data_IF_543645046350
#
_entry.id   IF_543645046350
#
_cell.length_a   1.000
_cell.length_b   1.000
_cell.length_c   1.000
_cell.angle_alpha   90.00
_cell.angle_beta   90.00
_cell.angle_gamma   90.00
#
_symmetry.space_group_name_H-M   'P 1'
#
loop_
_entity.id
_entity.type
_entity.pdbx_description
1 polymer ?
#
# COMPACT_ATOMS: atom_id res chain seq x y z
N UNK A 1 12.38 35.21 29.95
CA UNK A 1 12.52 34.70 28.46
C UNK A 1 12.37 33.09 29.03
N UNK A 2 11.45 32.04 28.40
CA UNK A 2 11.32 31.15 29.04
C UNK A 2 11.98 30.12 28.00
N UNK A 3 12.83 29.35 28.48
CA UNK A 3 13.60 28.12 28.04
C UNK A 3 12.84 27.09 27.79
N UNK A 4 12.66 25.91 26.68
CA UNK A 4 11.90 25.18 26.95
C UNK A 4 12.24 23.71 28.23
N UNK A 5 13.35 24.00 28.35
CA UNK A 5 14.41 23.16 29.52
C UNK A 5 13.23 23.69 30.71
N UNK A 6 12.39 24.89 31.25
CA UNK A 6 12.25 25.41 32.11
C UNK A 6 10.83 24.68 32.50
N UNK A 7 9.97 24.15 31.62
CA UNK A 7 8.57 24.09 31.58
C UNK A 7 8.41 22.92 32.32
N UNK A 8 7.55 22.26 33.37
CA UNK A 8 7.48 21.41 34.14
C UNK A 8 7.23 19.81 33.64
N UNK A 9 7.52 19.32 33.73
CA UNK A 9 7.80 17.45 33.44
C UNK A 9 6.24 17.20 32.47
N UNK A 10 4.94 17.50 32.93
CA UNK A 10 3.88 17.16 32.32
C UNK A 10 3.65 17.96 30.89
N UNK A 11 4.01 19.04 30.94
CA UNK A 11 4.12 20.13 29.72
C UNK A 11 5.23 19.21 28.89
N UNK A 12 6.40 18.64 28.91
CA UNK A 12 7.23 18.08 27.91
C UNK A 12 6.80 16.74 27.53
N UNK A 13 5.99 15.70 28.29
CA UNK A 13 5.71 14.48 27.82
C UNK A 13 4.43 15.00 26.97
N UNK A 14 3.48 15.67 27.19
CA UNK A 14 2.73 16.55 25.98
C UNK A 14 3.17 16.97 25.17
N UNK A 15 4.19 17.65 24.91
CA UNK A 15 4.78 18.21 23.44
C UNK A 15 5.54 16.62 23.15
N UNK A 16 6.07 15.72 24.01
CA UNK A 16 6.98 14.74 23.24
C UNK A 16 5.51 13.90 22.42
N UNK A 17 4.66 13.62 23.29
CA UNK A 17 3.43 12.57 22.50
C UNK A 17 3.06 12.69 21.50
N UNK A 18 2.91 14.14 21.34
CA UNK A 18 2.50 14.79 20.36
C UNK A 18 3.35 15.08 18.84
N UNK A 19 4.60 15.23 19.37
CA UNK A 19 5.79 15.19 18.56
C UNK A 19 6.27 13.85 18.07
N UNK A 20 5.52 12.79 18.88
CA UNK A 20 6.25 11.61 18.27
C UNK A 20 4.94 11.05 17.48
N UNK A 21 3.70 11.68 17.52
CA UNK A 21 2.57 10.92 16.23
C UNK A 21 2.26 11.73 15.92
N UNK A 22 3.08 13.20 15.16
CA UNK A 22 2.98 14.12 14.21
C UNK A 22 3.26 13.90 13.00
N UNK A 23 2.61 14.17 12.14
CA UNK A 23 2.35 14.30 10.48
C UNK A 23 3.34 14.73 9.83
N UNK A 24 3.89 14.34 9.10
CA UNK A 24 4.49 14.59 7.52
C UNK A 24 3.16 15.34 7.04
N UNK A 25 3.22 17.22 5.96
CA UNK A 25 2.30 17.09 5.03
C UNK A 25 2.47 16.51 4.14
N UNK A 26 1.52 16.06 3.85
CA UNK A 26 1.17 15.17 2.20
C UNK A 26 1.43 16.53 1.14
N UNK A 27 1.74 15.64 0.68
CA UNK A 27 2.26 16.80 -1.16
C UNK A 27 0.59 16.95 -1.86
N UNK A 28 0.57 18.14 -1.69
CA UNK A 28 -1.35 18.44 -2.52
C UNK A 28 -0.59 18.88 -3.60
N UNK A 29 0.40 19.20 -4.39
CA UNK A 29 0.80 19.39 -5.74
C UNK A 29 1.63 18.47 -6.17
N UNK A 30 1.39 17.82 -7.32
CA UNK A 30 2.62 16.89 -7.96
C UNK A 30 2.78 17.61 -9.05
N UNK A 31 4.60 18.18 -9.02
CA UNK A 31 4.40 18.45 -10.47
C UNK A 31 5.25 17.26 -10.73
N UNK A 32 4.70 16.83 -12.20
CA UNK A 32 5.47 15.84 -12.92
C UNK A 32 6.39 15.36 -12.91
N UNK A 33 7.48 16.45 -12.97
CA UNK A 33 8.70 16.64 -13.69
C UNK A 33 9.77 16.76 -12.36
N UNK A 34 8.95 17.33 -11.17
CA UNK A 34 9.99 17.41 -10.32
C UNK A 34 10.07 16.40 -9.17
N UNK A 35 8.83 15.76 -9.26
CA UNK A 35 8.67 14.49 -8.32
C UNK A 35 9.40 13.22 -8.80
N UNK A 36 9.10 12.74 -10.26
CA UNK A 36 10.28 11.95 -10.73
C UNK A 36 11.50 11.46 -10.51
N UNK A 37 12.60 12.74 -10.85
CA UNK A 37 13.24 12.76 -10.62
C UNK A 37 13.71 12.66 -8.84
N UNK A 38 13.23 12.99 -8.32
CA UNK A 38 13.26 12.65 -6.87
C UNK A 38 13.27 10.90 -6.43
N UNK A 39 12.40 10.34 -6.76
CA UNK A 39 11.88 8.74 -7.15
C UNK A 39 13.06 7.93 -7.76
N UNK A 40 12.99 6.98 -6.89
CA UNK A 40 13.59 5.45 -7.40
C UNK A 40 12.91 4.17 -7.39
N UNK A 41 12.80 3.71 -8.02
CA UNK A 41 12.17 2.10 -7.58
C UNK A 41 13.31 1.32 -7.26
N UNK A 42 13.25 0.34 -6.01
CA UNK A 42 14.44 -0.19 -5.36
C UNK A 42 14.84 -1.26 -6.23
N UNK A 43 14.59 -1.26 -7.89
CA UNK A 43 14.97 -2.17 -8.77
C UNK A 43 16.38 -2.13 -8.15
N UNK A 44 16.83 -4.36 -8.26
CA UNK A 44 18.01 -4.02 -7.31
C UNK A 44 19.03 -4.42 -6.17
N UNK A 45 17.87 -4.44 -5.34
CA UNK A 45 18.26 -4.96 -4.13
C UNK A 45 17.47 -6.47 -3.86
N UNK A 46 19.16 -7.28 -4.20
CA UNK A 46 19.16 -8.62 -4.67
C UNK A 46 18.08 -9.37 -3.43
N UNK A 47 17.53 -10.47 -4.42
CA UNK A 47 17.05 -11.48 -3.77
C UNK A 47 15.85 -11.86 -2.84
N UNK A 48 15.51 -11.16 -2.29
CA UNK A 48 14.06 -11.54 -1.29
C UNK A 48 12.64 -11.54 -1.23
N UNK A 49 12.53 -10.70 -2.77
CA UNK A 49 11.37 -10.55 -2.95
C UNK A 49 10.80 -11.78 -4.02
N UNK A 50 9.53 -12.49 -4.38
CA UNK A 50 8.84 -13.14 -5.35
C UNK A 50 7.81 -12.49 -5.73
N UNK A 51 7.50 -11.56 -6.07
CA UNK A 51 6.39 -10.09 -6.37
C UNK A 51 7.05 -10.13 -7.56
N UNK A 52 5.92 -10.13 -8.88
CA UNK A 52 6.75 -10.02 -10.56
C UNK A 52 7.14 -8.51 -10.54
N UNK A 53 8.03 -8.49 -11.13
CA UNK A 53 9.19 -7.34 -11.62
C UNK A 53 7.96 -6.36 -11.89
N UNK A 54 7.08 -6.48 -12.62
CA UNK A 54 6.41 -5.25 -12.86
C UNK A 54 5.99 -4.18 -11.38
N UNK A 55 5.48 -5.51 -10.17
CA UNK A 55 5.02 -4.37 -9.00
C UNK A 55 6.64 -3.51 -8.34
N UNK A 56 7.58 -4.45 -8.53
CA UNK A 56 9.12 -3.46 -8.38
C UNK A 56 9.26 -2.79 -9.29
N UNK A 57 9.25 -2.40 -10.26
CA UNK A 57 9.77 -1.61 -11.43
C UNK A 57 8.80 -0.44 -11.22
N UNK A 58 7.61 -0.45 -10.26
CA UNK A 58 6.77 0.58 -10.91
C UNK A 58 6.09 1.11 -9.13
N UNK A 59 6.77 0.64 -8.49
CA UNK A 59 6.81 1.46 -7.03
C UNK A 59 7.76 2.64 -6.86
N UNK A 60 7.56 3.42 -6.49
CA UNK A 60 8.69 4.89 -6.92
C UNK A 60 8.51 5.72 -5.34
N UNK A 61 9.67 4.81 -4.83
CA UNK A 61 9.91 5.46 -3.28
C UNK A 61 10.84 7.07 -3.32
N UNK A 62 10.43 7.72 -2.17
CA UNK A 62 10.81 8.99 -2.55
C UNK A 62 12.21 9.00 -2.11
N UNK A 63 13.04 9.60 -2.62
CA UNK A 63 14.64 9.22 -2.14
C UNK A 63 14.92 10.23 -0.78
N UNK A 64 13.82 11.55 -0.64
CA UNK A 64 14.24 12.35 0.04
C UNK A 64 13.61 12.15 1.22
N UNK A 65 12.84 10.85 1.58
CA UNK A 65 11.36 10.25 2.44
C UNK A 65 12.34 9.27 3.04
N UNK A 66 13.99 9.17 3.26
CA UNK A 66 14.49 8.68 4.45
C UNK A 66 13.48 8.62 5.93
N UNK A 67 12.42 7.83 6.31
CA UNK A 67 12.01 8.36 7.55
C UNK A 67 12.68 7.63 8.10
N UNK A 68 13.04 9.38 8.91
CA UNK A 68 13.73 9.31 10.32
C UNK A 68 12.55 9.21 11.14
N UNK A 69 12.57 7.78 12.16
CA UNK A 69 10.71 7.63 13.05
C UNK A 69 10.58 9.44 14.00
N UNK A 70 9.90 9.52 14.07
CA UNK A 70 10.03 11.15 15.03
C UNK A 70 10.77 10.83 16.55
N UNK A 71 10.75 9.55 17.14
CA UNK A 71 12.38 9.43 18.36
C UNK A 71 13.06 9.73 18.02
N UNK A 72 13.75 9.36 17.12
CA UNK A 72 15.30 9.58 16.71
C UNK A 72 15.72 10.97 17.19
N UNK A 73 14.78 12.26 16.18
CA UNK A 73 15.70 13.28 17.22
C UNK A 73 14.91 13.64 18.27
N UNK A 74 14.14 13.29 18.58
CA UNK A 74 13.65 13.21 20.33
C UNK A 74 14.61 12.93 21.27
N UNK A 75 15.26 11.79 21.21
CA UNK A 75 16.21 10.77 21.61
C UNK A 75 17.58 11.59 21.59
N UNK A 76 17.81 12.57 20.91
CA UNK A 76 19.10 13.01 20.60
C UNK A 76 18.80 14.55 21.06
N UNK A 77 17.89 15.08 21.73
CA UNK A 77 18.21 16.51 21.88
C UNK A 77 18.32 16.60 23.27
N UNK A 78 17.99 16.23 24.32
CA UNK A 78 18.96 15.66 25.53
C UNK A 78 18.36 14.59 26.87
N UNK A 79 18.88 14.59 27.42
CA UNK A 79 18.80 13.40 28.55
C UNK A 79 17.35 13.45 29.30
N UNK A 80 17.17 14.68 29.33
CA UNK A 80 15.30 14.43 29.94
C UNK A 80 14.52 14.01 28.60
N UNK A 81 14.63 14.61 27.19
CA UNK A 81 13.81 14.40 26.25
C UNK A 81 14.21 12.74 26.42
N UNK A 82 14.93 12.48 26.39
CA UNK A 82 15.27 11.37 25.79
C UNK A 82 14.57 10.48 26.99
N UNK A 83 15.11 10.41 28.23
CA UNK A 83 13.86 9.65 29.12
C UNK A 83 12.50 9.43 28.83
N UNK A 84 11.81 10.91 28.42
CA UNK A 84 10.33 11.32 28.82
C UNK A 84 10.03 10.47 27.42
N UNK A 85 11.27 10.48 26.16
CA UNK A 85 10.34 10.00 24.76
C UNK A 85 10.45 8.40 25.02
N UNK A 86 11.17 7.97 25.60
CA UNK A 86 11.44 6.51 25.98
C UNK A 86 10.56 6.17 26.65
N UNK A 87 9.48 6.76 27.73
CA UNK A 87 8.24 6.50 28.52
C UNK A 87 7.41 6.62 27.43
N UNK A 88 6.90 7.82 26.39
CA UNK A 88 5.95 7.91 25.64
C UNK A 88 6.17 7.41 24.77
N UNK A 89 6.58 6.23 24.39
CA UNK A 89 6.73 5.07 23.39
C UNK A 89 6.91 3.96 23.88
N UNK A 90 6.89 3.71 25.45
CA UNK A 90 6.50 2.66 26.34
C UNK A 90 4.79 2.11 26.38
N UNK A 91 4.52 3.76 26.76
CA UNK A 91 2.92 4.04 26.73
C UNK A 91 2.15 3.69 25.43
N UNK A 92 2.70 4.03 24.35
CA UNK A 92 1.81 4.06 23.15
C UNK A 92 2.08 2.46 22.48
N UNK A 93 3.24 1.90 22.90
CA UNK A 93 3.18 0.12 22.96
C UNK A 93 2.60 -0.63 23.58
N UNK A 94 2.14 0.08 25.06
CA UNK A 94 1.86 -0.92 25.86
C UNK A 94 -0.24 -0.19 26.19
N UNK A 95 -0.28 0.72 25.33
CA UNK A 95 -1.80 1.27 24.85
C UNK A 95 -2.23 0.68 23.48
N UNK A 96 -1.55 -0.10 23.13
CA UNK A 96 -1.86 -0.47 21.46
C UNK A 96 -2.19 0.62 20.95
N UNK A 97 -1.68 1.80 20.82
CA UNK A 97 -1.77 3.07 19.90
C UNK A 97 -0.57 3.05 18.74
N UNK A 98 0.21 2.30 19.12
CA UNK A 98 0.97 2.47 17.72
C UNK A 98 0.63 2.57 16.56
N UNK A 99 0.86 3.77 15.77
CA UNK A 99 0.13 3.83 14.63
C UNK A 99 1.06 4.56 13.54
N UNK A 100 1.61 3.85 12.38
CA UNK A 100 2.30 3.97 11.23
C UNK A 100 0.83 4.69 10.21
N UNK A 101 1.76 5.96 9.65
CA UNK A 101 0.99 6.93 8.40
C UNK A 101 1.65 6.48 7.53
N UNK A 102 0.90 6.16 6.46
CA UNK A 102 1.47 6.18 4.70
C UNK A 102 0.85 6.89 3.74
N UNK A 103 0.94 7.97 3.14
CA UNK A 103 0.65 7.99 1.92
C UNK A 103 0.66 7.41 0.63
N UNK A 104 0.44 6.75 -0.09
CA UNK A 104 -0.06 6.37 -1.40
C UNK A 104 -0.15 7.33 -2.43
N UNK A 105 0.41 7.64 -3.45
CA UNK A 105 -0.27 8.20 -4.76
C UNK A 105 -0.45 7.23 -6.23
N UNK A 106 -1.41 6.68 -6.10
CA UNK A 106 -1.71 5.76 -7.24
C UNK A 106 -1.71 6.67 -8.57
N UNK A 107 -0.62 6.82 -9.62
CA UNK A 107 -0.15 7.63 -10.58
C UNK A 107 -0.37 7.35 -11.83
N UNK A 108 -1.14 7.46 -12.88
CA UNK A 108 -1.85 7.36 -14.00
C UNK A 108 -2.16 5.77 -14.11
N UNK A 109 -2.96 5.32 -12.75
CA UNK A 109 -3.23 3.86 -12.76
C UNK A 109 -2.05 2.66 -12.70
N UNK A 110 -0.89 3.75 -12.94
CA UNK A 110 0.61 2.46 -12.94
C UNK A 110 1.04 1.91 -11.90
N UNK A 111 1.18 3.28 -11.38
CA UNK A 111 2.61 3.08 -10.20
C UNK A 111 2.00 3.77 -9.04
N UNK A 112 2.42 3.33 -7.60
CA UNK A 112 2.37 3.27 -6.80
C UNK A 112 4.06 3.96 -5.91
N UNK A 113 3.37 5.42 -5.56
CA UNK A 113 4.03 6.55 -5.53
C UNK A 113 3.94 6.48 -3.17
N UNK A 114 4.78 5.94 -2.72
CA UNK A 114 4.74 5.86 -1.09
C UNK A 114 5.07 6.77 -1.13
N UNK A 115 4.96 7.24 0.28
CA UNK A 115 5.52 8.47 1.17
C UNK A 115 5.16 8.25 2.56
N UNK A 116 5.95 7.96 3.09
CA UNK A 116 5.52 7.45 4.87
C UNK A 116 4.96 8.98 5.93
N UNK A 117 4.09 9.51 6.23
CA UNK A 117 4.00 10.65 6.98
C UNK A 117 4.10 10.93 8.11
N UNK A 118 4.10 9.70 8.82
CA UNK A 118 4.05 9.42 10.23
C UNK A 118 4.79 8.18 10.76
N UNK A 119 6.05 8.12 11.30
CA UNK A 119 6.63 6.95 11.93
C UNK A 119 6.70 7.24 13.39
N UNK A 120 6.55 6.92 14.12
CA UNK A 120 7.00 7.49 16.11
C UNK A 120 7.73 6.56 16.10
N UNK A 121 8.31 5.57 15.82
CA UNK A 121 8.90 4.69 16.63
C UNK A 121 8.99 3.18 15.59
N UNK A 122 10.44 2.73 15.06
CA UNK A 122 10.56 1.28 14.27
C UNK A 122 10.78 0.57 15.89
N UNK A 123 9.50 -0.38 14.88
CA UNK A 123 8.84 -1.90 16.71
C UNK A 123 9.00 -3.07 15.08
N UNK A 124 9.17 -4.13 16.11
CA UNK A 124 8.83 -5.19 15.29
C UNK A 124 7.16 -5.55 14.96
N UNK A 125 6.36 -4.60 16.03
CA UNK A 125 4.81 -5.28 15.69
C UNK A 125 4.84 -3.23 16.46
N UNK A 126 3.49 -3.83 14.89
CA UNK A 126 2.53 -2.47 14.97
C UNK A 126 0.77 -2.18 15.11
N UNK A 127 0.48 -1.82 15.71
CA UNK A 127 -0.89 -2.04 15.75
C UNK A 127 -1.80 -1.49 14.61
N UNK A 128 -1.45 -0.25 13.86
CA UNK A 128 -2.46 0.54 13.18
C UNK A 128 -1.40 0.71 12.03
N UNK A 129 -1.81 0.12 11.37
CA UNK A 129 -1.00 0.71 9.32
C UNK A 129 -2.13 1.60 8.74
N UNK A 130 -2.26 2.58 8.82
CA UNK A 130 -2.88 3.60 8.14
C UNK A 130 -2.40 3.96 6.59
N UNK A 131 -3.05 3.28 5.58
CA UNK A 131 -2.94 4.06 4.59
C UNK A 131 -3.83 4.88 4.03
N UNK A 132 -3.44 5.79 3.36
CA UNK A 132 -3.83 6.75 2.42
C UNK A 132 -3.56 6.64 0.95
N UNK A 133 -4.51 6.31 0.33
CA UNK A 133 -4.24 5.78 -1.42
C UNK A 133 -5.22 7.14 -2.35
N UNK A 134 -4.22 7.67 -2.67
CA UNK A 134 -5.04 9.19 -3.82
C UNK A 134 -4.38 8.55 -5.00
N UNK A 135 -5.91 8.94 -5.79
CA UNK A 135 -5.81 8.49 -6.93
C UNK A 135 -5.77 10.03 -7.95
N UNK A 136 -3.97 9.57 -8.41
CA UNK A 136 -4.25 10.93 -9.61
C UNK A 136 -3.73 10.84 -10.98
N UNK A 137 -4.49 11.39 -12.01
CA UNK A 137 -4.65 11.25 -13.47
C UNK A 137 -4.97 9.80 -13.80
N UNK A 138 -5.04 9.76 -15.28
CA UNK A 138 -5.76 9.02 -15.36
C UNK A 138 -4.36 7.84 -16.64
N UNK A 139 -4.32 7.06 -16.86
CA UNK A 139 -3.17 6.24 -17.61
C UNK A 139 -2.92 7.67 -18.99
N UNK A 140 -2.26 8.05 -19.04
CA UNK A 140 -1.44 8.90 -20.66
C UNK A 140 -1.82 7.86 -21.60
N UNK A 141 -1.42 6.69 -21.71
CA UNK A 141 -1.37 6.21 -23.03
C UNK A 141 -2.90 6.16 -23.58
N UNK A 142 -3.81 6.40 -22.60
CA UNK A 142 -5.41 6.42 -22.59
C UNK A 142 -5.82 7.67 -23.77
N UNK A 143 -4.89 8.45 -23.43
CA UNK A 143 -5.58 10.00 -23.66
C UNK A 143 -5.05 10.26 -25.19
N UNK A 144 -4.73 9.69 -26.09
CA UNK A 144 -4.65 9.38 -27.44
C UNK A 144 -3.47 10.87 -27.88
N UNK A 145 -2.41 10.91 -27.56
CA UNK A 145 -1.83 11.82 -27.96
C UNK A 145 -1.14 11.42 -29.49
N UNK A 146 -0.94 12.03 -30.49
CA UNK A 146 -0.31 11.27 -31.91
C UNK A 146 0.68 10.99 -31.52
N UNK A 147 1.75 10.79 -30.83
CA UNK A 147 2.69 10.46 -31.16
C UNK A 147 2.92 8.78 -31.09
N UNK A 148 3.33 8.37 -31.86
CA UNK A 148 3.28 6.79 -31.60
C UNK A 148 3.72 6.19 -30.48
N UNK A 149 3.01 5.67 -29.80
CA UNK A 149 3.52 5.06 -28.32
C UNK A 149 4.57 4.16 -28.82
N UNK A 150 5.48 4.39 -28.00
CA UNK A 150 7.23 3.50 -27.80
C UNK A 150 6.59 2.20 -27.87
N UNK A 151 7.50 1.61 -28.03
CA UNK A 151 7.10 -0.12 -27.88
C UNK A 151 7.18 -0.01 -26.30
N UNK A 152 7.83 0.27 -25.92
CA UNK A 152 7.64 0.57 -23.89
C UNK A 152 6.39 0.91 -23.65
N UNK A 153 5.78 1.83 -23.75
CA UNK A 153 4.16 2.20 -23.82
C UNK A 153 2.87 1.08 -24.35
N UNK A 154 3.74 0.48 -25.54
CA UNK A 154 2.29 -0.73 -25.78
C UNK A 154 2.21 -1.46 -24.83
N UNK A 155 2.62 -1.39 -22.96
CA UNK A 155 2.55 -2.23 -22.29
C UNK A 155 0.85 -2.18 -21.80
N UNK A 156 0.41 -3.09 -22.08
CA UNK A 156 -1.21 -3.70 -21.63
C UNK A 156 -1.00 -2.90 -20.13
N UNK A 157 -2.73 -2.21 -20.35
CA UNK A 157 -3.43 -1.98 -18.99
C UNK A 157 -2.90 -2.53 -17.68
N UNK A 158 -3.20 -1.60 -16.55
CA UNK A 158 -2.55 -2.31 -15.72
C UNK A 158 -3.45 -2.84 -14.60
N UNK A 159 -4.74 -3.00 -15.01
CA UNK A 159 -5.62 -3.39 -14.20
C UNK A 159 -6.40 -4.62 -15.58
N UNK A 160 -5.46 -4.92 -16.34
CA UNK A 160 -6.09 -6.18 -17.39
C UNK A 160 -5.13 -7.39 -16.73
N UNK A 161 -6.29 -8.34 -16.62
CA UNK A 161 -5.40 -9.86 -16.24
C UNK A 161 -4.84 -10.41 -17.24
N UNK A 162 -4.02 -10.96 -16.98
CA UNK A 162 -2.92 -11.87 -17.97
C UNK A 162 -3.53 -12.90 -17.92
N UNK A 163 -3.19 -13.80 -18.71
CA UNK A 163 -3.20 -15.20 -18.96
C UNK A 163 -3.45 -15.85 -17.61
N UNK A 164 -4.18 -16.21 -16.78
CA UNK A 164 -4.51 -16.53 -15.36
C UNK A 164 -3.46 -16.09 -14.42
N UNK A 165 -3.04 -14.66 -14.35
CA UNK A 165 -2.39 -14.24 -13.81
C UNK A 165 -2.88 -12.53 -13.82
N UNK A 166 -3.10 -12.44 -11.87
CA UNK A 166 -3.76 -11.19 -11.23
C UNK A 166 -3.29 -10.01 -11.95
N UNK A 167 -4.31 -8.83 -12.17
CA UNK A 167 -3.67 -7.79 -13.33
C UNK A 167 -2.17 -6.89 -12.34
N UNK A 168 -1.85 -6.42 -13.54
CA UNK A 168 -0.39 -5.52 -13.22
C UNK A 168 -0.27 -4.92 -11.68
N UNK A 169 -1.59 -3.97 -11.62
CA UNK A 169 -1.01 -3.28 -10.46
C UNK A 169 -1.51 -3.89 -9.15
N UNK A 170 -2.26 -5.00 -8.94
CA UNK A 170 -2.30 -5.85 -7.85
C UNK A 170 -0.90 -5.96 -7.34
N UNK A 171 0.24 -6.69 -8.26
CA UNK A 171 1.30 -6.68 -8.18
C UNK A 171 2.47 -5.98 -7.03
N UNK A 172 1.70 -4.42 -7.74
CA UNK A 172 2.40 -3.34 -7.33
C UNK A 172 2.01 -3.19 -5.15
N UNK A 173 0.60 -3.46 -5.15
CA UNK A 173 0.09 -3.44 -3.65
C UNK A 173 0.73 -4.26 -3.14
N UNK A 174 0.73 -5.35 -3.52
CA UNK A 174 1.41 -6.93 -2.97
C UNK A 174 3.16 -6.72 -2.72
N UNK A 175 3.69 -6.01 -3.71
CA UNK A 175 5.36 -5.52 -3.44
C UNK A 175 4.83 -4.66 -2.10
N UNK A 176 3.91 -3.72 -2.11
CA UNK A 176 4.34 -2.13 -1.77
C UNK A 176 3.91 -3.03 0.31
N UNK A 177 2.93 -3.72 0.03
CA UNK A 177 2.92 -4.90 1.61
C UNK A 177 3.67 -5.88 1.46
N UNK A 178 4.35 -6.57 0.74
CA UNK A 178 5.46 -6.99 0.89
C UNK A 178 6.63 -6.60 1.83
N UNK A 179 7.20 -5.44 1.29
CA UNK A 179 7.91 -4.64 1.34
C UNK A 179 8.27 -3.83 2.86
N UNK A 180 6.87 -3.79 2.64
CA UNK A 180 6.36 -3.20 4.13
C UNK A 180 6.89 -3.93 5.46
N UNK A 181 6.10 -5.08 5.01
CA UNK A 181 6.70 -6.04 6.47
C UNK A 181 7.70 -6.67 6.01
N UNK A 182 8.73 -6.72 5.24
CA UNK A 182 10.08 -7.33 5.13
C UNK A 182 10.93 -5.83 5.93
N UNK A 183 10.78 -4.89 5.52
CA UNK A 183 11.62 -4.05 5.63
C UNK A 183 11.15 -3.09 6.63
N UNK A 184 9.66 -2.73 6.82
CA UNK A 184 9.33 -1.62 7.61
C UNK A 184 9.59 -0.12 6.90
N UNK A 185 9.19 0.90 7.27
CA UNK A 185 9.62 2.35 6.95
C UNK A 185 10.70 2.13 6.30
N UNK A 186 11.90 1.42 6.65
CA UNK A 186 12.91 1.80 5.81
C UNK A 186 13.02 1.61 4.46
N UNK A 187 13.76 2.25 3.74
CA UNK A 187 14.34 1.98 2.60
C UNK A 187 15.16 1.29 1.55
N UNK A 188 16.16 1.44 3.24
CA UNK A 188 18.04 1.11 2.77
C UNK A 188 18.15 -0.18 3.66
N UNK A 189 18.06 0.20 4.87
CA UNK A 189 18.52 -0.78 5.83
C UNK A 189 17.35 -1.70 6.09
N UNK A 190 18.24 -3.16 6.03
CA UNK A 190 17.55 -4.28 5.81
C UNK A 190 17.00 -4.21 7.61
N UNK A 191 15.66 -4.32 7.83
CA UNK A 191 15.16 -4.42 9.34
C UNK A 191 15.51 -5.86 9.71
N UNK A 192 15.88 -6.10 11.15
CA UNK A 192 16.60 -6.90 11.68
C UNK A 192 15.62 -7.92 11.95
N UNK A 193 14.43 -7.63 12.19
CA UNK A 193 13.62 -8.44 12.08
C UNK A 193 12.34 -7.94 11.01
N UNK A 194 11.21 -8.86 11.00
CA UNK A 194 10.24 -8.60 10.06
C UNK A 194 9.40 -7.76 11.00
N UNK A 195 8.16 -6.70 10.15
CA UNK A 195 7.11 -6.09 10.63
C UNK A 195 5.75 -6.63 10.36
N UNK A 196 5.65 -7.46 12.21
CA UNK A 196 3.83 -7.31 12.39
C UNK A 196 2.91 -6.20 12.36
N UNK A 197 1.62 -6.17 11.45
CA UNK A 197 0.77 -5.16 11.08
C UNK A 197 -0.72 -5.66 11.79
N UNK A 198 -0.83 -5.88 13.16
CA UNK A 198 -1.92 -6.11 13.45
C UNK A 198 -3.40 -5.45 12.61
N UNK A 199 -3.65 -4.35 12.29
CA UNK A 199 -4.87 -3.92 11.33
C UNK A 199 -3.94 -2.85 10.56
N UNK A 200 -4.13 -2.98 9.12
CA UNK A 200 -4.16 -2.12 8.26
C UNK A 200 -5.44 -1.92 7.78
N UNK A 201 -5.40 -0.12 7.53
CA UNK A 201 -6.76 0.30 7.44
C UNK A 201 -6.42 1.34 5.97
N UNK A 202 -6.76 0.71 4.80
CA UNK A 202 -6.74 1.54 3.64
C UNK A 202 -8.01 2.39 2.92
N UNK A 203 -7.25 3.88 3.39
CA UNK A 203 -8.50 4.87 2.99
C UNK A 203 -8.07 5.16 1.45
N UNK A 204 -9.26 5.13 0.69
CA UNK A 204 -8.71 5.54 -0.95
C UNK A 204 -9.85 6.69 -1.33
N UNK A 205 -9.22 8.04 -1.76
CA UNK A 205 -9.81 8.93 -1.76
C UNK A 205 -9.10 9.50 -3.52
N UNK A 206 -10.07 10.61 -3.84
CA UNK A 206 -9.96 11.57 -5.05
C UNK A 206 -8.33 12.23 -4.41
N UNK A 207 -7.30 12.40 -5.82
CA UNK A 207 -6.14 13.50 -5.28
C UNK A 207 -6.77 14.66 -5.32
N UNK A 208 -6.50 15.50 -4.44
CA UNK A 208 -7.20 16.98 -4.28
C UNK A 208 -7.22 17.99 -5.06
N UNK A 209 -8.15 18.14 -5.99
CA UNK A 209 -8.00 19.11 -7.41
C UNK A 209 -8.42 18.32 -8.61
N UNK A 210 -8.54 16.78 -8.58
CA UNK A 210 -8.98 15.99 -9.73
C UNK A 210 -9.89 16.57 -9.88
N UNK A 211 -10.35 16.48 -11.35
CA UNK A 211 -12.01 16.86 -12.28
C UNK A 211 -12.45 15.98 -11.46
N UNK A 212 -13.46 16.66 -11.43
CA UNK A 212 -14.97 15.36 -10.83
C UNK A 212 -15.33 14.34 -11.65
N UNK A 213 -15.32 13.35 -10.93
CA UNK A 213 -15.74 12.01 -11.62
C UNK A 213 -16.90 12.18 -12.79
N UNK A 214 -16.78 11.80 -13.46
CA UNK A 214 -17.89 11.95 -14.79
C UNK A 214 -19.00 10.85 -13.83
N UNK A 215 -19.97 11.90 -13.49
CA UNK A 215 -21.45 11.57 -13.08
C UNK A 215 -22.26 10.63 -13.56
N UNK A 216 -23.15 9.81 -13.18
CA UNK A 216 -23.87 8.78 -13.94
C UNK A 216 -23.18 7.59 -14.66
N UNK A 217 -21.70 7.80 -15.07
CA UNK A 217 -21.32 6.26 -15.05
C UNK A 217 -20.91 5.16 -14.54
N UNK A 218 -21.43 3.74 -14.68
CA UNK A 218 -21.23 2.69 -14.05
C UNK A 218 -19.98 1.94 -13.79
N UNK A 219 -19.51 1.35 -12.73
CA UNK A 219 -18.59 0.82 -12.97
C UNK A 219 -18.18 -0.36 -14.04
N UNK A 220 -18.95 -1.00 -14.58
CA UNK A 220 -18.88 -1.98 -15.24
C UNK A 220 -19.11 -0.76 -17.01
N UNK A 221 -19.48 0.29 -17.38
CA UNK A 221 -19.09 1.11 -18.38
C UNK A 221 -17.71 1.60 -18.44
N UNK A 222 -17.52 2.15 -17.35
CA UNK A 222 -16.29 2.70 -16.90
C UNK A 222 -14.58 1.44 -17.30
N UNK A 223 -15.33 0.39 -16.74
CA UNK A 223 -14.25 -1.03 -16.70
C UNK A 223 -14.10 -1.29 -18.42
N UNK A 224 -15.68 -1.57 -18.92
CA UNK A 224 -15.60 -1.59 -20.16
C UNK A 224 -14.69 -0.84 -21.31
N UNK A 225 -14.96 0.15 -20.89
CA UNK A 225 -14.30 1.28 -22.29
C UNK A 225 -13.01 1.19 -22.01
N UNK A 226 -12.35 0.71 -20.63
CA UNK A 226 -10.50 0.62 -20.77
C UNK A 226 -10.54 -0.73 -21.45
N UNK A 227 -11.43 -1.93 -21.24
CA UNK A 227 -10.98 -3.28 -21.54
C UNK A 227 -10.94 -2.80 -23.15
N UNK A 228 -12.10 -2.11 -23.90
CA UNK A 228 -11.95 -2.01 -25.43
C UNK A 228 -11.20 -1.29 -25.69
N UNK A 229 -10.51 -0.75 -25.40
CA UNK A 229 -9.11 -0.33 -26.26
C UNK A 229 -7.92 -1.36 -26.81
N UNK A 230 -8.35 -2.50 -25.76
CA UNK A 230 -7.26 -3.60 -25.55
C UNK A 230 -7.36 -4.53 -26.75
N UNK A 231 -7.81 -4.41 -27.98
CA UNK A 231 -8.48 -5.39 -28.98
C UNK A 231 -7.72 -6.39 -28.68
N UNK A 232 -8.01 -7.44 -28.27
CA UNK A 232 -7.08 -8.80 -28.55
C UNK A 232 -6.69 -9.09 -29.64
N UNK A 233 -5.29 -9.52 -30.39
CA UNK A 233 -4.92 -9.59 -31.71
C UNK A 233 -5.79 -10.32 -32.19
N UNK A 234 -6.66 -11.25 -31.67
CA UNK A 234 -7.65 -11.86 -32.40
C UNK A 234 -8.93 -10.62 -33.22
N UNK A 235 -9.09 -9.55 -32.27
CA UNK A 235 -10.74 -8.64 -32.71
C UNK A 235 -9.59 -7.31 -32.58
N UNK A 236 -9.70 -6.71 -33.81
CA UNK A 236 -9.56 -5.23 -34.11
C UNK A 236 -10.11 -4.46 -33.15
N UNK A 237 -9.11 -3.17 -33.06
CA UNK A 237 -10.04 -1.98 -31.74
C UNK A 237 -11.43 -2.03 -32.80
N UNK A 238 -12.68 -1.35 -32.09
CA UNK A 238 -14.08 -0.99 -32.38
C UNK A 238 -13.41 0.83 -32.65
N UNK A 239 -14.19 1.27 -33.00
CA UNK A 239 -14.03 2.86 -33.27
C UNK A 239 -14.53 3.11 -31.74
N UNK A 240 -13.79 3.85 -31.01
CA UNK A 240 -14.13 4.45 -29.59
C UNK A 240 -15.29 5.14 -29.89
N UNK A 241 -16.06 5.03 -28.54
CA UNK A 241 -17.16 6.61 -28.92
C UNK A 241 -16.17 7.59 -28.02
N UNK A 242 -17.09 9.00 -28.61
CA UNK A 242 -16.61 9.86 -27.74
C UNK A 242 -16.96 9.85 -26.02
N UNK A 243 -17.85 8.91 -25.96
CA UNK A 243 -17.97 8.33 -24.33
C UNK A 243 -17.19 7.37 -23.98
N UNK A 244 -16.64 6.88 -24.52
CA UNK A 244 -15.57 6.12 -24.38
C UNK A 244 -13.65 6.80 -23.82
N UNK A 245 -13.57 7.90 -25.06
CA UNK A 245 -12.95 8.81 -24.72
C UNK A 245 -12.49 9.62 -23.66
N UNK A 246 -13.71 9.93 -23.41
CA UNK A 246 -14.28 10.92 -21.93
C UNK A 246 -14.02 10.11 -20.90
N UNK A 247 -14.46 8.84 -20.40
CA UNK A 247 -14.39 7.83 -19.50
C UNK A 247 -12.62 7.96 -19.26
N UNK A 248 -12.10 7.63 -20.12
CA UNK A 248 -10.57 7.23 -20.07
C UNK A 248 -9.51 8.39 -19.83
N UNK A 249 -10.14 9.75 -20.11
CA UNK A 249 -9.06 10.84 -19.63
C UNK A 249 -9.60 11.12 -18.55
N UNK A 250 -10.55 10.79 -17.31
CA UNK A 250 -10.69 10.62 -16.07
C UNK A 250 -10.08 9.69 -15.36
N UNK A 251 -10.24 10.09 -14.08
CA UNK A 251 -9.25 9.27 -12.97
C UNK A 251 -10.13 8.44 -12.69
N UNK A 252 -9.55 7.05 -11.87
CA UNK A 252 -10.35 5.85 -11.40
C UNK A 252 -11.06 6.17 -10.21
N UNK A 253 -12.56 5.87 -10.08
CA UNK A 253 -13.24 6.06 -8.64
C UNK A 253 -12.37 4.99 -7.58
N UNK A 254 -12.63 5.94 -6.59
CA UNK A 254 -11.84 5.79 -5.08
C UNK A 254 -12.86 4.03 -4.71
N UNK A 255 -13.92 4.19 -5.04
CA UNK A 255 -15.24 3.24 -5.06
C UNK A 255 -14.84 1.89 -5.92
N UNK A 256 -14.55 1.92 -6.93
CA UNK A 256 -14.04 1.30 -7.74
C UNK A 256 -12.92 0.38 -7.65
N UNK A 257 -11.79 1.59 -6.90
CA UNK A 257 -10.57 0.80 -6.84
C UNK A 257 -10.57 0.29 -5.41
N UNK A 258 -11.21 0.57 -4.56
CA UNK A 258 -11.65 -0.63 -3.09
C UNK A 258 -12.19 -1.92 -3.37
N UNK A 259 -13.74 -1.76 -4.19
CA UNK A 259 -13.77 -3.14 -4.84
C UNK A 259 -13.15 -4.09 -5.27
N UNK A 260 -12.37 -3.37 -6.59
CA UNK A 260 -11.43 -3.98 -7.14
C UNK A 260 -9.79 -4.58 -5.91
N UNK A 261 -9.33 -3.59 -5.08
CA UNK A 261 -8.22 -4.29 -4.02
C UNK A 261 -9.10 -5.31 -3.65
N UNK A 262 -10.06 -5.28 -2.39
CA UNK A 262 -11.16 -6.17 -2.55
C UNK A 262 -10.77 -7.61 -2.55
N UNK A 263 -11.61 -7.95 -3.79
CA UNK A 263 -11.61 -8.96 -5.07
C UNK A 263 -10.36 -9.52 -4.88
N UNK A 264 -9.55 -8.86 -5.33
CA UNK A 264 -8.04 -9.38 -5.32
C UNK A 264 -7.13 -10.01 -4.24
N UNK A 265 -7.60 -8.84 -3.30
CA UNK A 265 -6.52 -9.69 -2.34
C UNK A 265 -6.93 -10.53 -1.66
N UNK A 266 -8.56 -10.80 -1.67
CA UNK A 266 -9.14 -12.01 -1.03
C UNK A 266 -9.44 -13.01 -1.99
N UNK A 267 -8.97 -12.98 -3.43
CA UNK A 267 -8.60 -13.75 -4.42
C UNK A 267 -7.28 -14.29 -3.90
N UNK A 268 -6.18 -13.55 -3.56
CA UNK A 268 -4.83 -13.81 -3.11
C UNK A 268 -4.95 -14.51 -1.97
N UNK A 269 -5.35 -14.30 -0.92
CA UNK A 269 -5.07 -15.21 0.22
C UNK A 269 -6.04 -16.52 0.00
N UNK A 270 -7.05 -16.38 -1.18
CA UNK A 270 -7.46 -17.95 -1.22
C UNK A 270 -6.33 -18.69 -2.28
N UNK A 271 -5.06 -18.05 -2.44
CA UNK A 271 -4.38 -18.77 -3.35
C UNK A 271 -3.16 -19.68 -2.47
N UNK A 272 -2.69 -20.54 -1.95
CA UNK A 272 -2.25 -21.19 -0.91
C UNK A 272 -1.66 -22.43 -1.04
N UNK A 273 -1.24 -22.79 -2.22
CA UNK A 273 -0.28 -24.00 -1.99
C UNK A 273 0.97 -23.44 -2.55
N UNK A 274 0.48 -23.09 -4.12
CA UNK A 274 1.96 -22.25 -5.01
C UNK A 274 1.83 -21.10 -4.44
N UNK A 275 1.77 -20.40 -3.96
CA UNK A 275 1.53 -19.43 -3.38
C UNK A 275 3.13 -19.01 -3.47
N UNK A 276 3.12 -17.48 -4.20
CA UNK A 276 5.43 -17.55 -3.45
C UNK A 276 5.44 -17.49 -2.52
N UNK A 277 6.32 -16.89 -1.65
CA UNK A 277 7.24 -16.70 -0.54
C UNK A 277 5.96 -15.59 -0.08
N UNK A 278 6.44 -14.50 -1.09
CA UNK A 278 5.54 -13.54 -0.72
C UNK A 278 4.07 -13.63 0.10
N UNK A 279 3.30 -14.13 -0.50
CA UNK A 279 2.07 -14.44 -0.07
C UNK A 279 1.99 -15.50 1.39
N UNK A 280 2.60 -16.10 1.82
CA UNK A 280 3.42 -16.57 3.33
C UNK A 280 3.43 -15.71 3.96
N UNK A 281 4.20 -14.14 3.53
CA UNK A 281 4.20 -13.49 5.06
C UNK A 281 3.19 -11.95 4.81
N UNK A 282 2.16 -12.60 3.98
CA UNK A 282 0.86 -12.02 4.38
C UNK A 282 -0.05 -12.43 5.47
N UNK A 283 -0.04 -13.67 5.63
CA UNK A 283 -0.85 -14.91 6.27
C UNK A 283 0.10 -14.86 7.46
N UNK A 284 1.31 -14.35 7.68
CA UNK A 284 1.84 -14.64 8.75
C UNK A 284 1.88 -13.20 9.78
N UNK A 285 2.14 -11.97 9.04
CA UNK A 285 2.44 -10.95 9.94
C UNK A 285 1.80 -9.56 9.45
N UNK A 286 0.16 -10.14 8.86
CA UNK A 286 -1.13 -9.37 8.29
C UNK A 286 -1.92 -10.21 9.28
N UNK A 287 -2.62 -9.06 10.30
CA UNK A 287 -3.80 -9.44 11.04
C UNK A 287 -4.93 -8.83 10.17
N UNK A 288 -5.58 -8.14 10.41
CA UNK A 288 -6.76 -7.71 10.24
C UNK A 288 -6.90 -6.40 8.73
N UNK A 289 -7.39 -6.45 7.47
CA UNK A 289 -7.29 -5.44 6.96
C UNK A 289 -8.75 -4.81 6.18
N UNK A 290 -8.69 -3.41 6.20
CA UNK A 290 -9.56 -2.75 6.52
C UNK A 290 -9.76 -1.51 5.16
N UNK A 291 -10.77 -1.93 4.27
CA UNK A 291 -10.90 -0.88 2.88
C UNK A 291 -11.63 -0.46 3.26
N UNK A 292 -11.52 1.56 2.98
CA UNK A 292 -12.63 2.88 3.05
C UNK A 292 -12.70 3.41 1.64
N UNK A 293 -13.25 3.87 1.33
CA UNK A 293 -13.63 4.76 0.52
C UNK A 293 -14.76 6.12 0.79
N UNK A 294 -14.91 7.15 0.93
CA UNK A 294 -15.30 8.45 1.21
C UNK A 294 -16.92 8.28 1.70
N UNK A 295 -17.45 7.08 0.80
CA UNK A 295 -19.06 7.50 0.58
C UNK A 295 -19.03 5.72 1.07
N UNK A 296 -18.67 5.08 0.86
CA UNK A 296 -19.17 3.36 0.37
C UNK A 296 -18.27 2.46 1.96
N UNK A 297 -19.56 1.37 2.30
CA UNK A 297 -19.14 0.41 3.11
C UNK A 297 -17.77 0.15 3.34
N UNK A 298 -17.36 -0.51 4.42
CA UNK A 298 -15.89 -0.77 4.74
C UNK A 298 -15.61 -2.75 4.15
N UNK A 299 -15.08 -2.74 2.98
CA UNK A 299 -14.56 -4.15 3.02
C UNK A 299 -13.72 -4.53 4.07
N UNK A 300 -14.08 -5.35 4.48
CA UNK A 300 -13.20 -6.02 5.86
C UNK A 300 -12.72 -7.70 5.10
N UNK A 301 -11.02 -7.33 5.22
CA UNK A 301 -10.55 -8.77 5.07
C UNK A 301 -9.43 -9.23 6.41
N UNK A 302 -9.57 -10.57 6.56
CA UNK A 302 -9.06 -11.03 7.64
C UNK A 302 -8.43 -12.73 6.80
N UNK A 303 -7.04 -12.28 6.85
CA UNK A 303 -6.17 -13.28 6.08
C UNK A 303 -6.23 -14.75 6.90
N UNK A 304 -6.67 -14.41 8.51
CA UNK A 304 -6.75 -15.89 9.18
C UNK A 304 -7.92 -16.29 9.38
N UNK A 305 -9.33 -15.53 8.99
CA UNK A 305 -10.09 -16.31 9.15
C UNK A 305 -10.33 -16.83 7.36
N UNK A 306 -9.64 -16.11 6.63
CA UNK A 306 -9.73 -16.91 4.99
C UNK A 306 -9.07 -18.27 4.72
N UNK A 307 -7.42 -18.37 5.99
CA UNK A 307 -6.82 -19.62 6.07
C UNK A 307 -7.45 -20.80 6.77
N UNK A 308 -8.24 -20.34 7.85
CA UNK A 308 -9.06 -21.33 8.75
C UNK A 308 -9.83 -21.97 7.46
N UNK A 309 -10.95 -21.01 6.80
CA UNK A 309 -12.03 -21.80 6.03
C UNK A 309 -11.42 -22.37 4.54
N UNK A 310 -9.85 -22.55 4.35
CA UNK A 310 -9.31 -23.54 3.55
C UNK A 310 -9.56 -24.65 3.53
N UNK A 311 -10.00 -25.57 3.31
CA UNK A 311 -9.84 -27.24 3.73
C UNK A 311 -9.12 -27.72 3.07
N UNK A 312 -8.93 -27.74 1.76
CA UNK A 312 -7.68 -28.62 0.57
C UNK A 312 -7.19 -27.45 -0.34
N UNK A 313 -6.12 -27.96 -0.38
CA UNK A 313 -5.13 -26.86 -1.37
C UNK A 313 -6.12 -27.70 -2.66
N UNK A 314 -6.13 -26.75 -3.73
CA UNK A 314 -6.57 -26.50 -5.02
C UNK A 314 -5.50 -27.36 -6.06
N UNK A 315 -4.66 -27.39 -5.33
CA UNK A 315 -2.79 -28.11 -6.30
C UNK A 315 -1.89 -28.21 -5.10
N UNK A 316 -1.55 -29.63 -4.93
CA UNK A 316 -0.28 -29.87 -4.20
C UNK A 316 -0.64 -31.09 -3.63
N UNK A 317 0.69 -31.85 -2.95
CA UNK A 317 0.16 -32.87 -1.96
C UNK A 317 -0.49 -32.30 -0.25
N UNK A 318 -1.91 -33.00 -0.01
CA UNK A 318 -2.70 -32.09 1.18
C UNK A 318 -1.89 -32.55 2.17
N UNK A 319 -1.07 -32.82 1.98
CA UNK A 319 0.00 -32.91 3.83
C UNK A 319 0.77 -32.02 4.11
N UNK A 320 1.29 -31.44 2.92
CA UNK A 320 2.37 -30.53 3.41
C UNK A 320 1.34 -28.96 3.43
N UNK A 321 0.22 -29.05 2.43
CA UNK A 321 -0.64 -27.99 2.98
C UNK A 321 -1.07 -27.81 4.47
N UNK A 322 -1.87 -28.88 4.82
CA UNK A 322 -1.77 -28.80 6.08
C UNK A 322 -0.96 -28.52 7.87
N UNK A 323 0.06 -29.23 7.25
CA UNK A 323 1.39 -28.85 8.10
C UNK A 323 2.06 -27.31 7.87
N UNK A 324 1.86 -26.94 6.83
CA UNK A 324 2.26 -25.75 6.52
C UNK A 324 0.58 -24.82 7.44
N UNK A 325 -0.11 -24.67 7.01
CA UNK A 325 -1.54 -23.97 7.54
C UNK A 325 -1.49 -24.50 9.08
N UNK A 326 -1.16 -25.40 9.45
CA UNK A 326 -0.97 -25.49 11.04
C UNK A 326 0.20 -24.69 11.34
N UNK A 327 0.98 -24.76 10.86
CA UNK A 327 2.55 -23.78 10.95
C UNK A 327 2.12 -22.50 11.43
N UNK A 328 1.47 -21.76 9.98
CA UNK A 328 0.93 -20.07 9.86
C UNK A 328 0.21 -19.75 11.36
N UNK A 329 -0.87 -20.76 11.33
CA UNK A 329 -2.18 -20.38 12.38
C UNK A 329 -1.54 -20.70 13.98
N UNK A 330 -0.60 -21.28 14.09
CA UNK A 330 0.59 -21.12 15.31
C UNK A 330 1.51 -20.02 15.27
N UNK A 331 2.04 -19.60 14.19
CA UNK A 331 2.39 -17.64 14.22
C UNK A 331 1.58 -16.75 14.28
N UNK A 332 0.42 -16.81 14.06
CA UNK A 332 -0.27 -16.05 14.13
C UNK A 332 -0.80 -15.74 15.53
N UNK A 333 -1.33 -16.90 16.22
CA UNK A 333 -1.05 -17.11 17.68
C UNK A 333 -0.29 -16.56 18.51
N UNK A 334 0.88 -16.98 18.04
CA UNK A 334 2.06 -16.08 18.77
C UNK A 334 1.91 -14.59 18.22
N UNK A 335 1.54 -14.29 17.34
CA UNK A 335 1.24 -12.94 17.58
C UNK A 335 0.17 -12.21 18.26
N UNK A 336 -0.87 -12.83 18.67
CA UNK A 336 -1.80 -12.22 19.25
C UNK A 336 -2.96 -11.98 18.13
N UNK A 337 -2.96 -12.86 17.10
CA UNK A 337 -4.35 -12.48 16.19
C UNK A 337 -5.44 -13.30 16.86
N UNK A 338 -5.60 -13.95 17.37
CA UNK A 338 -6.55 -14.86 17.76
C UNK A 338 -8.12 -14.10 17.63
#
# INVERSE_FOLDING_TARGET
MFRLLDLPQELIDVIISFALVAERPVPTSIPLEASEAGRSSHFGSGGVYSAWDYGVANIMWDQKSQTTPNAVPLLLVNRMFASATRRAVELLVASNRLVYKLDVVLVDERELWPTWTSVPVICPVVDRLAVTIRIFGADSDLRGNETEPTPRQRKFWALSPGHNSPPKLVWCFFYLFQHILCNGPSTRAKQISPLVIRHAIVNIMPFPGSPDQLDGASDDEWMSARERRQGNVSNPPQPISEQDNLLRAVSMRPAFLKIFMARQLSGFFHMTFFAPPTLRILHLQLGQITLASSDDERAYIDPGLILAELDVPRYGPPGIFAQWKANVLQVRAEHGFD
#
